data_IF_390325485521
#
_entry.id   IF_390325485521
#
_cell.length_a   1.000
_cell.length_b   1.000
_cell.length_c   1.000
_cell.angle_alpha   90.00
_cell.angle_beta   90.00
_cell.angle_gamma   90.00
#
_symmetry.space_group_name_H-M   'P 1'
#
loop_
_entity.id
_entity.type
_entity.pdbx_description
1 polymer ?
#
# COMPACT_ATOMS: atom_id res chain seq x y z
N UNK A 1 11.35 -40.28 45.58
CA UNK A 1 12.02 -39.11 45.51
C UNK A 1 12.00 -38.79 44.29
N UNK A 2 10.88 -37.89 43.82
CA UNK A 2 10.60 -37.33 42.52
C UNK A 2 9.73 -35.94 42.65
N UNK A 3 10.10 -34.82 42.62
CA UNK A 3 9.33 -33.86 42.64
C UNK A 3 9.33 -33.30 41.26
N UNK A 4 8.28 -33.08 40.69
CA UNK A 4 7.78 -32.39 39.45
C UNK A 4 7.77 -31.16 39.64
N UNK A 5 8.46 -30.66 39.49
CA UNK A 5 8.72 -29.18 39.23
C UNK A 5 7.25 -28.62 38.06
N UNK A 6 6.67 -27.69 38.18
CA UNK A 6 5.70 -27.33 37.64
C UNK A 6 6.09 -26.00 37.35
N UNK A 7 6.47 -25.64 36.21
CA UNK A 7 7.33 -24.19 35.61
C UNK A 7 5.59 -23.41 35.24
N UNK A 8 5.57 -22.43 36.03
CA UNK A 8 4.15 -21.64 35.53
C UNK A 8 4.71 -20.55 34.13
N UNK A 9 4.41 -21.23 33.43
CA UNK A 9 4.29 -19.70 32.24
C UNK A 9 3.74 -18.62 32.43
N UNK A 10 4.35 -17.72 33.22
CA UNK A 10 3.61 -16.49 33.35
C UNK A 10 4.02 -15.55 31.91
N UNK A 11 2.66 -15.61 30.96
CA UNK A 11 2.56 -14.95 29.86
C UNK A 11 2.36 -13.06 30.43
N UNK A 12 3.28 -12.49 30.27
CA UNK A 12 3.22 -10.68 30.86
C UNK A 12 2.66 -10.61 29.46
N UNK A 13 1.29 -10.13 29.88
CA UNK A 13 0.03 -9.49 29.45
C UNK A 13 0.84 -7.97 29.46
N UNK A 14 1.50 -7.36 28.52
CA UNK A 14 1.97 -5.63 28.34
C UNK A 14 1.04 -5.07 28.91
N UNK A 15 1.05 -3.81 29.38
CA UNK A 15 0.57 -3.00 30.08
C UNK A 15 -0.57 -2.57 28.47
N UNK A 16 -1.94 -3.04 28.42
CA UNK A 16 -2.69 -2.36 27.73
C UNK A 16 -2.98 -0.47 27.64
N UNK A 17 -2.17 0.00 27.23
CA UNK A 17 -2.22 1.70 27.26
C UNK A 17 -3.76 1.88 26.53
N UNK A 18 -4.81 1.52 27.70
CA UNK A 18 -6.20 2.08 27.47
C UNK A 18 -6.02 3.48 27.06
N UNK A 19 -5.84 4.07 25.38
CA UNK A 19 -5.53 5.24 25.08
C UNK A 19 -6.65 5.83 26.09
N UNK A 20 -6.53 7.29 26.56
CA UNK A 20 -7.56 8.03 27.20
C UNK A 20 -8.79 8.41 25.58
N UNK A 21 -9.78 7.81 26.68
CA UNK A 21 -10.93 8.30 25.49
C UNK A 21 -11.36 9.63 25.44
N UNK A 22 -11.29 10.08 23.98
CA UNK A 22 -11.33 11.40 23.60
C UNK A 22 -12.40 12.33 24.19
N UNK A 23 -12.33 13.37 23.69
CA UNK A 23 -13.51 14.08 24.49
C UNK A 23 -14.37 14.93 23.39
N UNK A 24 -14.89 14.41 22.20
CA UNK A 24 -15.42 14.54 21.37
C UNK A 24 -15.52 13.16 21.02
N UNK A 25 -16.37 12.54 20.68
CA UNK A 25 -16.61 11.20 20.12
C UNK A 25 -17.57 11.28 19.15
N UNK A 26 -17.23 11.09 17.67
CA UNK A 26 -18.02 11.24 16.40
C UNK A 26 -18.99 9.86 16.32
N UNK A 27 -19.89 10.15 16.61
CA UNK A 27 -21.09 8.87 16.19
C UNK A 27 -20.92 8.48 14.33
N UNK A 28 -20.39 7.40 13.91
CA UNK A 28 -20.33 7.23 12.60
C UNK A 28 -21.05 5.89 12.35
N UNK A 29 -22.53 6.14 11.40
CA UNK A 29 -22.69 5.26 10.76
C UNK A 29 -22.21 4.99 9.47
N UNK A 30 -21.62 3.88 9.01
CA UNK A 30 -21.19 3.70 7.74
C UNK A 30 -22.04 2.70 6.56
N UNK A 31 -22.19 3.22 5.47
CA UNK A 31 -22.75 2.40 4.58
C UNK A 31 -22.16 1.87 3.64
N UNK A 32 -22.28 1.04 2.63
CA UNK A 32 -21.22 0.10 1.80
C UNK A 32 -22.97 -0.12 0.75
N UNK A 33 -22.65 0.17 -0.67
CA UNK A 33 -23.72 0.12 -1.66
C UNK A 33 -23.00 -1.12 -2.71
N UNK A 34 -23.91 -1.73 -3.08
CA UNK A 34 -23.81 -2.96 -3.74
C UNK A 34 -22.67 -2.93 -4.90
N UNK A 35 -22.25 -1.57 -5.17
CA UNK A 35 -21.49 -1.56 -6.15
C UNK A 35 -19.71 -1.73 -5.65
N UNK A 36 -19.78 -1.11 -4.20
CA UNK A 36 -18.32 -1.57 -3.61
C UNK A 36 -18.39 -3.27 -3.15
N UNK A 37 -19.74 -3.84 -2.99
CA UNK A 37 -19.48 -5.23 -2.53
C UNK A 37 -19.00 -5.61 -3.23
N UNK A 38 -19.35 -5.79 -5.11
CA UNK A 38 -18.85 -5.95 -6.30
C UNK A 38 -17.56 -6.38 -6.47
N UNK A 39 -16.71 -5.36 -5.97
CA UNK A 39 -15.38 -5.27 -5.95
C UNK A 39 -14.69 -6.42 -4.93
N UNK A 40 -15.40 -7.39 -3.96
CA UNK A 40 -14.94 -8.33 -3.42
C UNK A 40 -15.20 -9.85 -3.97
N UNK A 41 -15.74 -9.55 -5.21
CA UNK A 41 -16.08 -10.52 -5.80
C UNK A 41 -15.09 -10.98 -6.22
N UNK A 42 -14.41 -10.68 -7.18
CA UNK A 42 -12.89 -10.82 -7.45
C UNK A 42 -12.25 -11.96 -7.30
N UNK A 43 -11.63 -11.92 -5.86
CA UNK A 43 -11.18 -12.56 -5.33
C UNK A 43 -12.02 -13.70 -4.68
N UNK A 44 -13.23 -13.94 -4.40
CA UNK A 44 -14.01 -14.58 -3.78
C UNK A 44 -14.98 -15.54 -4.84
N UNK A 45 -15.34 -15.83 -5.60
CA UNK A 45 -15.81 -16.51 -6.45
C UNK A 45 -17.01 -16.63 -6.45
N UNK A 46 -17.79 -15.58 -5.50
CA UNK A 46 -19.24 -15.34 -5.73
C UNK A 46 -20.10 -16.03 -4.11
N UNK A 47 -18.82 -16.57 -3.52
CA UNK A 47 -19.10 -16.70 -1.86
C UNK A 47 -19.81 -15.26 -1.40
N UNK A 48 -21.19 -15.45 -1.27
CA UNK A 48 -21.44 -13.85 -0.36
C UNK A 48 -21.20 -14.14 1.46
N UNK A 49 -21.14 -15.45 1.75
CA UNK A 49 -21.14 -15.05 3.19
C UNK A 49 -19.60 -15.07 3.34
N UNK A 50 -18.31 -15.67 2.67
CA UNK A 50 -17.30 -15.14 2.45
C UNK A 50 -16.74 -13.91 2.16
N UNK A 51 -17.86 -13.02 1.29
CA UNK A 51 -17.39 -11.64 0.53
C UNK A 51 -17.68 -10.65 1.97
N UNK A 52 -19.31 -11.29 2.68
CA UNK A 52 -19.31 -10.03 3.92
C UNK A 52 -18.22 -10.43 5.05
N UNK A 53 -18.11 -11.47 5.41
CA UNK A 53 -17.01 -11.47 6.02
C UNK A 53 -15.85 -10.97 6.25
N UNK A 54 -15.29 -10.89 5.26
CA UNK A 54 -14.39 -9.79 4.61
C UNK A 54 -14.21 -8.83 4.88
N UNK A 55 -15.59 -7.97 4.20
CA UNK A 55 -16.06 -6.70 4.26
C UNK A 55 -15.99 -6.46 5.68
N UNK A 56 -16.75 -6.82 6.71
CA UNK A 56 -16.37 -6.43 8.01
C UNK A 56 -15.50 -6.50 8.57
N UNK A 57 -14.45 -7.17 8.52
CA UNK A 57 -12.78 -7.23 8.98
C UNK A 57 -12.35 -5.87 8.15
N UNK A 58 -12.60 -5.78 7.09
CA UNK A 58 -11.89 -4.50 5.98
C UNK A 58 -12.09 -3.46 6.68
N UNK A 59 -13.48 -2.92 6.84
CA UNK A 59 -14.22 -2.51 7.32
C UNK A 59 -14.24 -2.17 8.66
N UNK A 60 -13.67 -2.63 9.74
CA UNK A 60 -13.22 -2.80 11.31
C UNK A 60 -11.50 -2.00 11.04
N UNK A 61 -11.11 -3.00 10.26
CA UNK A 61 -9.76 -2.24 10.19
C UNK A 61 -9.92 -0.62 9.93
N UNK A 62 -10.36 -0.39 8.63
CA UNK A 62 -9.99 1.28 7.85
C UNK A 62 -11.05 1.79 9.11
N UNK A 63 -11.41 1.62 9.95
CA UNK A 63 -12.34 2.73 10.72
C UNK A 63 -11.20 2.53 12.08
N UNK A 64 -10.11 1.78 12.18
CA UNK A 64 -9.39 1.35 13.20
C UNK A 64 -8.12 2.54 12.50
N UNK A 65 -7.76 2.31 11.18
CA UNK A 65 -6.61 3.64 10.77
C UNK A 65 -7.36 4.46 10.73
N UNK A 66 -8.81 5.33 10.55
CA UNK A 66 -9.21 6.39 10.52
C UNK A 66 -8.67 7.09 12.24
N UNK A 67 -9.40 6.18 12.73
CA UNK A 67 -9.02 6.48 14.61
C UNK A 67 -7.93 6.97 14.90
N UNK A 68 -6.64 6.19 14.35
CA UNK A 68 -5.19 6.59 14.44
C UNK A 68 -4.59 8.03 13.83
N UNK A 69 -5.50 7.98 12.93
CA UNK A 69 -5.60 9.99 12.27
C UNK A 69 -5.84 10.85 12.93
N UNK A 70 -7.05 10.55 13.69
CA UNK A 70 -7.76 11.29 14.44
C UNK A 70 -7.19 11.63 15.51
N UNK A 71 -6.73 10.18 16.30
CA UNK A 71 -6.06 10.51 17.70
C UNK A 71 -4.89 11.33 17.67
N UNK A 72 -4.17 11.45 16.38
CA UNK A 72 -2.81 12.27 16.68
C UNK A 72 -3.33 14.12 16.48
N UNK A 73 -4.60 14.18 16.37
CA UNK A 73 -5.41 15.48 16.07
C UNK A 73 -4.82 16.28 17.94
N UNK A 74 -3.96 17.47 18.11
CA UNK A 74 -3.22 17.80 19.42
C UNK A 74 -4.61 17.47 20.59
N UNK A 75 -4.22 17.15 21.54
CA UNK A 75 -4.54 16.88 22.75
C UNK A 75 -5.48 15.54 22.60
N UNK A 76 -5.30 15.00 21.80
CA UNK A 76 -6.42 13.63 21.52
C UNK A 76 -7.81 13.47 21.31
N UNK A 77 -8.16 14.43 21.32
CA UNK A 77 -9.65 15.48 21.38
C UNK A 77 -10.52 15.02 20.51
N UNK A 78 -10.56 14.49 19.38
CA UNK A 78 -11.34 13.46 18.82
C UNK A 78 -11.26 12.54 18.23
N UNK A 79 -12.28 11.17 18.60
CA UNK A 79 -12.80 9.87 18.15
C UNK A 79 -13.15 10.34 17.35
N UNK A 80 -13.07 8.34 16.82
CA UNK A 80 -14.64 8.13 15.54
C UNK A 80 -14.94 6.68 16.39
N UNK A 81 -16.54 7.01 16.82
CA UNK A 81 -17.19 5.82 17.13
C UNK A 81 -18.00 5.17 15.96
N UNK A 82 -17.59 3.89 15.79
CA UNK A 82 -18.24 2.94 14.94
C UNK A 82 -19.71 3.02 15.46
N UNK A 83 -20.47 3.29 15.28
CA UNK A 83 -22.21 3.27 15.34
C UNK A 83 -23.11 2.05 14.79
N UNK A 84 -22.83 1.83 13.50
CA UNK A 84 -23.23 0.70 12.68
C UNK A 84 -22.46 0.79 11.35
N UNK A 85 -22.92 -0.28 10.86
CA UNK A 85 -22.16 -0.82 9.58
C UNK A 85 -23.23 -1.41 8.88
N UNK A 86 -23.57 -1.01 7.76
CA UNK A 86 -24.63 -1.86 7.08
C UNK A 86 -24.05 -1.66 5.54
N UNK A 87 -24.42 -2.67 4.83
CA UNK A 87 -24.59 -3.16 3.21
C UNK A 87 -25.81 -3.15 2.84
N UNK A 88 -25.98 -2.19 2.25
CA UNK A 88 -27.48 -1.79 1.52
C UNK A 88 -27.63 -2.83 0.32
N UNK A 89 -28.84 -3.04 0.33
CA UNK A 89 -29.19 -4.10 -0.62
C UNK A 89 -29.58 -3.30 -1.92
N UNK A 90 -29.35 -2.32 -2.13
CA UNK A 90 -29.59 -1.38 -3.49
C UNK A 90 -28.66 -0.31 -3.26
N UNK A 91 -28.12 -0.14 -4.39
CA UNK A 91 -27.20 0.91 -4.52
C UNK A 91 -27.77 2.53 -4.65
N UNK A 92 -27.32 3.09 -3.46
CA UNK A 92 -28.07 4.56 -3.48
C UNK A 92 -27.79 5.39 -4.82
N UNK A 93 -26.35 5.50 -5.05
CA UNK A 93 -25.89 5.72 -6.48
C UNK A 93 -26.11 4.98 -7.74
N UNK A 94 -26.24 5.61 -9.03
CA UNK A 94 -26.34 4.82 -10.42
C UNK A 94 -25.23 5.46 -11.10
N UNK A 95 -25.51 4.64 -12.10
CA UNK A 95 -24.15 4.75 -13.71
C UNK A 95 -23.03 4.50 -13.34
N UNK A 96 -21.77 4.19 -14.29
CA UNK A 96 -20.64 4.08 -13.91
C UNK A 96 -19.63 4.99 -13.36
N UNK A 97 -19.66 5.71 -13.61
CA UNK A 97 -19.47 7.29 -12.79
C UNK A 97 -21.01 8.41 -12.61
N UNK A 98 -20.34 9.09 -11.37
CA UNK A 98 -21.37 9.84 -10.48
C UNK A 98 -20.95 10.98 -10.43
N UNK A 99 -21.38 12.32 -10.54
CA UNK A 99 -21.28 13.48 -10.40
C UNK A 99 -21.50 13.71 -8.77
N UNK A 100 -19.83 14.47 -8.29
CA UNK A 100 -19.93 13.90 -6.79
C UNK A 100 -21.09 14.91 -6.41
N UNK A 101 -21.40 16.36 -6.56
CA UNK A 101 -22.26 16.86 -5.95
C UNK A 101 -24.00 16.19 -5.84
N UNK A 102 -24.21 15.84 -7.15
CA UNK A 102 -25.72 15.20 -7.00
C UNK A 102 -25.58 14.16 -6.59
N UNK A 103 -24.03 13.24 -6.08
CA UNK A 103 -24.34 12.02 -5.09
C UNK A 103 -24.65 11.85 -3.89
N UNK A 104 -23.55 13.11 -3.09
CA UNK A 104 -23.73 13.37 -1.85
C UNK A 104 -24.97 13.80 -1.61
N UNK A 105 -25.87 14.82 -2.44
CA UNK A 105 -27.23 15.03 -2.52
C UNK A 105 -28.27 13.97 -2.25
N UNK A 106 -27.91 13.01 -3.23
CA UNK A 106 -28.92 11.52 -3.33
C UNK A 106 -28.88 11.07 -1.55
N UNK A 107 -27.36 11.13 -0.98
CA UNK A 107 -27.16 10.33 0.10
C UNK A 107 -27.99 11.08 1.26
N UNK A 108 -27.90 12.42 1.12
CA UNK A 108 -28.49 12.96 2.33
C UNK A 108 -29.90 13.13 2.46
N UNK A 109 -30.66 13.17 1.00
CA UNK A 109 -31.88 12.64 0.79
C UNK A 109 -32.37 11.46 1.39
N UNK A 110 -31.71 10.35 0.83
CA UNK A 110 -31.84 8.98 1.67
C UNK A 110 -31.77 8.69 3.27
N UNK A 111 -30.52 9.51 3.51
CA UNK A 111 -30.11 9.72 5.22
C UNK A 111 -31.28 9.97 6.09
N UNK A 112 -32.11 11.05 5.31
CA UNK A 112 -32.84 11.54 5.88
C UNK A 112 -33.82 10.78 5.89
N UNK A 113 -34.67 10.05 5.23
CA UNK A 113 -35.43 8.87 5.23
C UNK A 113 -35.26 8.02 5.74
N UNK A 114 -34.21 7.10 5.90
CA UNK A 114 -33.40 6.22 6.87
C UNK A 114 -33.89 6.10 7.99
N UNK A 115 -33.79 7.02 8.79
CA UNK A 115 -34.22 7.24 10.59
C UNK A 115 -33.02 6.72 11.37
N UNK A 116 -31.89 6.72 10.55
CA UNK A 116 -30.90 6.27 11.10
C UNK A 116 -30.49 7.20 12.26
N UNK A 117 -30.06 6.90 13.48
CA UNK A 117 -29.43 7.96 14.16
C UNK A 117 -27.94 7.79 14.87
N UNK A 118 -27.12 8.66 14.04
CA UNK A 118 -25.67 8.91 14.38
C UNK A 118 -25.22 10.77 14.12
N UNK A 119 -23.98 10.59 14.53
CA UNK A 119 -23.67 11.81 14.62
C UNK A 119 -23.40 12.57 13.01
N UNK A 120 -22.80 11.60 12.19
CA UNK A 120 -21.99 11.48 10.92
C UNK A 120 -22.25 9.90 9.84
N UNK A 121 -22.84 10.08 8.83
CA UNK A 121 -22.95 9.49 8.21
C UNK A 121 -22.09 8.94 6.54
N UNK A 122 -21.28 7.89 6.60
CA UNK A 122 -20.55 7.74 5.49
C UNK A 122 -20.93 6.77 4.42
N UNK A 123 -20.98 7.28 3.12
CA UNK A 123 -21.24 6.07 2.00
C UNK A 123 -20.18 5.62 1.45
N UNK A 124 -19.59 4.24 1.53
CA UNK A 124 -18.36 3.77 0.48
C UNK A 124 -19.03 3.39 -0.64
N UNK A 125 -18.95 3.27 -1.90
CA UNK A 125 -19.20 3.28 -3.12
C UNK A 125 -18.50 2.76 -3.70
N UNK A 126 -18.52 1.59 -4.71
CA UNK A 126 -17.98 1.73 -6.15
C UNK A 126 -17.90 2.38 -6.79
N UNK A 127 -18.70 3.01 -6.98
CA UNK A 127 -18.97 4.09 -8.14
C UNK A 127 -17.47 5.39 -8.53
N UNK A 128 -17.36 5.32 -9.70
CA UNK A 128 -16.03 6.34 -9.77
C UNK A 128 -17.15 7.75 -9.54
N UNK A 129 -16.41 8.64 -9.16
CA UNK A 129 -16.93 9.82 -8.47
C UNK A 129 -16.42 10.72 -9.43
N UNK A 130 -17.26 11.80 -10.09
CA UNK A 130 -16.42 12.77 -11.25
C UNK A 130 -17.23 14.37 -10.81
N UNK A 131 -16.00 15.22 -11.14
CA UNK A 131 -16.49 16.50 -11.36
C UNK A 131 -16.55 17.34 -12.76
N UNK A 132 -17.54 17.15 -13.16
CA UNK A 132 -18.00 17.98 -14.51
C UNK A 132 -17.41 16.27 -15.00
N UNK A 133 -17.52 15.17 -15.15
CA UNK A 133 -17.24 14.14 -16.11
C UNK A 133 -15.31 14.34 -16.02
N UNK A 134 -14.64 14.61 -14.78
CA UNK A 134 -13.75 14.62 -14.40
C UNK A 134 -13.71 13.55 -13.50
N UNK A 135 -13.01 12.53 -13.52
CA UNK A 135 -12.41 11.47 -12.16
C UNK A 135 -11.39 11.57 -11.30
N UNK A 136 -11.46 12.87 -11.07
CA UNK A 136 -10.15 13.92 -10.46
C UNK A 136 -10.54 13.79 -8.71
N UNK A 137 -11.69 12.81 -8.28
CA UNK A 137 -12.34 13.10 -6.93
C UNK A 137 -12.22 11.83 -6.85
N UNK A 138 -12.35 11.46 -5.28
CA UNK A 138 -12.37 9.93 -4.54
C UNK A 138 -13.09 10.27 -3.41
N UNK A 139 -13.48 11.19 -3.26
CA UNK A 139 -14.38 11.55 -1.78
C UNK A 139 -15.63 12.95 -2.19
N UNK A 140 -16.45 13.00 -1.33
CA UNK A 140 -17.43 14.25 -1.35
C UNK A 140 -17.70 14.55 0.32
N UNK A 141 -17.54 15.47 1.05
CA UNK A 141 -18.41 15.87 1.48
C UNK A 141 -18.82 17.15 2.28
N UNK A 142 -20.01 17.77 2.94
CA UNK A 142 -20.50 18.50 3.04
C UNK A 142 -19.39 19.51 4.43
N UNK A 143 -18.98 20.52 4.26
CA UNK A 143 -18.10 21.23 4.75
C UNK A 143 -18.43 21.85 6.02
N UNK A 144 -18.07 21.55 7.32
CA UNK A 144 -18.45 21.92 8.89
C UNK A 144 -19.85 22.00 9.35
N UNK A 145 -20.42 20.57 8.72
CA UNK A 145 -21.87 20.04 9.01
C UNK A 145 -21.93 18.79 9.72
N UNK A 146 -21.16 18.89 10.82
CA UNK A 146 -21.39 17.55 11.89
C UNK A 146 -22.45 18.24 13.05
N UNK A 147 -23.10 17.22 13.53
CA UNK A 147 -24.25 17.39 14.33
C UNK A 147 -25.24 17.75 13.51
N UNK A 148 -25.29 18.10 12.25
CA UNK A 148 -26.69 18.24 11.42
C UNK A 148 -26.88 16.81 10.84
N UNK A 149 -28.55 16.84 11.62
CA UNK A 149 -29.15 15.76 11.16
C UNK A 149 -29.10 15.39 9.72
N UNK A 150 -28.85 16.00 8.73
CA UNK A 150 -28.89 15.53 7.34
C UNK A 150 -27.90 15.80 6.59
N UNK A 151 -26.68 16.75 6.91
CA UNK A 151 -25.91 17.20 6.10
C UNK A 151 -24.61 16.60 6.66
N UNK A 152 -24.67 16.21 8.17
CA UNK A 152 -23.43 15.66 8.49
C UNK A 152 -23.02 14.51 7.84
N UNK A 153 -22.96 14.23 6.81
CA UNK A 153 -22.90 12.90 5.76
C UNK A 153 -21.64 13.56 4.36
N UNK A 154 -20.84 12.18 3.96
CA UNK A 154 -19.91 12.24 2.94
C UNK A 154 -20.14 10.41 2.51
N UNK A 155 -19.74 10.81 0.61
CA UNK A 155 -19.73 9.61 0.07
C UNK A 155 -18.14 9.75 0.08
N UNK A 156 -17.50 8.63 -0.33
CA UNK A 156 -16.66 8.27 -0.43
C UNK A 156 -15.86 6.80 -1.63
N UNK A 157 -15.15 7.14 -2.32
CA UNK A 157 -14.94 5.71 -3.38
C UNK A 157 -14.12 4.56 -2.46
N UNK A 158 -14.42 3.51 -2.58
CA UNK A 158 -14.14 2.29 -1.68
C UNK A 158 -13.12 1.48 -2.81
N UNK A 159 -11.93 1.53 -2.88
CA UNK A 159 -10.69 0.39 -3.36
C UNK A 159 -10.27 -0.38 -2.77
N UNK A 160 -11.22 -0.67 -1.80
CA UNK A 160 -10.98 -1.89 -0.76
C UNK A 160 -8.80 -1.92 -0.12
N UNK A 161 -8.24 -0.88 -0.43
CA UNK A 161 -7.08 -1.07 0.12
C UNK A 161 -7.05 0.76 1.22
N UNK A 162 -5.79 0.52 1.54
CA UNK A 162 -5.24 1.82 2.48
C UNK A 162 -5.73 3.71 2.20
N UNK A 163 -5.78 3.57 0.62
CA UNK A 163 -6.46 4.69 0.18
C UNK A 163 -7.86 5.58 0.55
N UNK A 164 -8.44 4.11 0.70
CA UNK A 164 -10.27 4.15 1.40
C UNK A 164 -9.85 4.75 2.70
N UNK A 165 -8.78 4.88 3.98
CA UNK A 165 -8.46 5.40 5.42
C UNK A 165 -8.43 6.62 4.74
N UNK A 166 -7.22 6.73 3.93
CA UNK A 166 -6.84 8.74 3.70
C UNK A 166 -8.05 9.39 3.16
N UNK A 167 -9.04 9.24 2.15
CA UNK A 167 -9.63 9.46 1.65
C UNK A 167 -11.05 9.56 3.27
N UNK A 168 -11.26 9.05 3.60
CA UNK A 168 -12.82 8.55 4.24
C UNK A 168 -12.19 9.94 5.63
N UNK A 169 -10.88 9.50 5.93
CA UNK A 169 -10.64 10.46 6.73
C UNK A 169 -10.22 12.40 7.12
N UNK A 170 -10.05 11.77 5.19
CA UNK A 170 -9.93 13.54 4.55
C UNK A 170 -11.81 14.30 4.76
N UNK A 171 -12.49 13.34 4.39
CA UNK A 171 -14.22 13.79 4.11
C UNK A 171 -14.94 13.92 5.55
N UNK A 172 -14.84 13.34 6.25
CA UNK A 172 -14.74 13.45 7.60
C UNK A 172 -14.20 14.97 8.12
N UNK A 173 -12.47 14.60 7.91
CA UNK A 173 -12.31 16.33 8.42
C UNK A 173 -12.84 17.46 7.65
N UNK A 174 -13.16 17.42 6.61
CA UNK A 174 -14.20 18.27 6.26
C UNK A 174 -15.50 18.80 7.02
N UNK A 175 -16.56 17.47 7.08
CA UNK A 175 -17.67 17.38 7.75
C UNK A 175 -17.44 18.30 8.96
N UNK A 176 -16.11 17.92 9.88
CA UNK A 176 -15.72 18.60 11.38
C UNK A 176 -15.44 19.98 10.86
N UNK A 177 -15.15 20.23 9.71
CA UNK A 177 -15.10 22.35 9.21
C UNK A 177 -13.72 22.33 8.92
N UNK A 178 -12.37 21.31 8.61
CA UNK A 178 -11.34 21.98 7.85
C UNK A 178 -11.46 22.22 6.25
N UNK A 179 -10.91 22.77 6.10
CA UNK A 179 -10.68 23.40 4.55
C UNK A 179 -8.89 22.27 4.27
N UNK A 180 -8.88 22.45 3.22
CA UNK A 180 -7.91 21.93 2.29
C UNK A 180 -6.33 22.77 2.97
N UNK A 181 -5.24 21.96 3.37
CA UNK A 181 -4.13 22.26 3.85
C UNK A 181 -3.49 23.38 2.71
N UNK A 182 -2.78 24.57 3.10
CA UNK A 182 -2.33 25.35 2.04
C UNK A 182 -0.84 24.35 1.23
N UNK A 183 -0.46 23.34 1.57
CA UNK A 183 0.73 22.56 1.12
C UNK A 183 -0.35 21.44 0.73
N UNK A 184 -0.74 21.38 -0.70
CA UNK A 184 -1.63 20.65 -1.70
C UNK A 184 -1.02 19.19 -1.38
N UNK A 185 0.09 19.51 -0.91
CA UNK A 185 1.06 17.89 -1.16
C UNK A 185 1.46 17.49 0.80
N UNK A 186 0.84 16.63 1.22
CA UNK A 186 1.33 15.67 2.25
C UNK A 186 0.53 15.12 3.37
N UNK A 187 -0.24 15.90 3.35
CA UNK A 187 -1.29 15.14 4.84
C UNK A 187 -2.71 15.22 4.78
N UNK A 188 -3.16 14.32 5.34
CA UNK A 188 -4.50 14.60 5.54
C UNK A 188 -5.61 14.59 4.41
N UNK A 189 -5.22 16.33 4.59
CA UNK A 189 -6.32 17.71 4.18
C UNK A 189 -5.42 18.03 3.03
N UNK A 190 -4.99 17.35 2.23
CA UNK A 190 -4.21 17.94 1.22
C UNK A 190 -5.21 18.02 0.17
N UNK A 191 -5.27 18.91 -0.53
CA UNK A 191 -6.33 18.87 -1.78
C UNK A 191 -5.66 17.86 -2.98
N UNK A 192 -4.59 17.20 -2.83
CA UNK A 192 -3.83 16.30 -3.16
C UNK A 192 -3.89 14.52 -2.33
N UNK A 193 -4.19 13.54 -2.78
CA UNK A 193 -3.58 12.22 -2.48
C UNK A 193 -2.71 11.69 -3.16
N UNK A 194 -1.60 11.48 -2.38
CA UNK A 194 -0.47 10.56 -3.15
C UNK A 194 0.40 9.56 -1.74
N UNK A 195 -0.18 8.22 -2.57
CA UNK A 195 0.74 6.99 -1.79
C UNK A 195 1.93 7.50 -1.78
N UNK A 196 3.15 7.87 -2.06
CA UNK A 196 3.96 8.66 -1.58
C UNK A 196 4.28 8.90 -0.65
N UNK A 197 3.22 9.92 -0.46
CA UNK A 197 3.29 10.88 0.36
C UNK A 197 3.96 10.99 2.08
N UNK A 198 5.22 11.25 2.88
CA UNK A 198 5.61 11.33 3.79
C UNK A 198 4.93 11.45 4.96
N UNK A 199 3.47 12.32 4.98
CA UNK A 199 3.15 12.56 5.69
C UNK A 199 1.54 12.65 5.58
N UNK A 200 1.67 11.22 4.98
CA UNK A 200 -0.22 11.03 4.91
C UNK A 200 -0.74 10.32 5.92
N UNK A 201 -0.29 9.97 7.23
CA UNK A 201 -0.82 9.63 8.21
C UNK A 201 -1.13 11.21 9.19
N UNK A 202 -0.72 12.49 9.20
CA UNK A 202 -0.73 13.19 10.02
C UNK A 202 -1.74 14.14 9.17
N UNK A 203 -2.58 14.88 10.26
CA UNK A 203 -3.49 16.23 9.79
C UNK A 203 -2.25 17.38 10.48
N UNK A 204 -2.47 18.55 9.78
CA UNK A 204 -1.76 19.75 9.73
C UNK A 204 -2.49 20.17 10.95
N UNK A 205 -1.55 21.20 11.47
CA UNK A 205 -2.16 22.24 12.59
C UNK A 205 -3.10 22.85 12.11
N UNK A 206 -3.31 23.71 11.20
CA UNK A 206 -4.32 24.37 10.50
C UNK A 206 -5.69 23.91 10.50
N UNK A 207 -5.41 22.27 9.71
CA UNK A 207 -6.65 21.63 9.65
C UNK A 207 -7.30 20.65 11.01
N UNK A 208 -6.47 20.72 12.36
CA UNK A 208 -6.65 20.17 13.63
C UNK A 208 -7.54 21.81 14.30
N UNK A 209 -7.04 23.18 14.07
CA UNK A 209 -7.58 24.18 14.74
C UNK A 209 -8.98 24.50 14.02
N UNK A 210 -9.03 24.42 12.38
CA UNK A 210 -10.01 24.37 12.33
C UNK A 210 -11.24 23.67 12.68
N UNK A 211 -10.95 21.96 12.70
CA UNK A 211 -11.69 21.00 13.45
C UNK A 211 -12.81 21.07 14.75
N UNK A 212 -11.65 21.94 15.05
CA UNK A 212 -11.64 21.95 16.94
C UNK A 212 -12.46 23.50 17.28
N UNK A 213 -12.62 24.25 15.92
CA UNK A 213 -13.31 25.34 16.25
C UNK A 213 -14.48 25.75 15.62
N UNK A 214 -14.70 24.59 15.16
CA UNK A 214 -15.71 24.59 14.23
C UNK A 214 -16.88 23.33 15.60
N UNK A 215 -16.08 22.22 15.93
CA UNK A 215 -16.47 21.48 17.69
C UNK A 215 -17.28 22.61 18.49
N UNK A 216 -16.22 23.51 19.12
CA UNK A 216 -16.38 24.40 19.84
C UNK A 216 -17.63 25.99 19.67
N UNK A 217 -17.66 25.66 18.74
CA UNK A 217 -18.88 26.82 18.03
C UNK A 217 -19.79 26.03 17.93
N UNK A 218 -20.51 24.65 18.12
CA UNK A 218 -21.18 24.01 18.12
C UNK A 218 -22.26 24.38 19.43
N UNK A 219 -23.48 25.13 19.01
CA UNK A 219 -24.18 25.31 19.93
C UNK A 219 -25.13 24.25 20.91
N UNK A 220 -25.00 22.98 20.16
CA UNK A 220 -26.00 21.89 21.21
C UNK A 220 -24.35 20.74 20.63
N UNK A 221 -23.56 20.20 20.93
CA UNK A 221 -22.60 19.09 21.08
C UNK A 221 -23.04 18.03 20.87
N UNK A 222 -23.21 18.16 19.77
CA UNK A 222 -23.88 15.98 19.52
C UNK A 222 -22.54 15.37 19.84
N UNK A 223 -21.07 15.76 20.06
CA UNK A 223 -20.25 14.49 20.22
C UNK A 223 -19.60 14.05 21.93
N UNK A 224 -20.63 15.28 22.55
CA UNK A 224 -20.29 14.77 24.08
C UNK A 224 -21.24 13.40 25.14
N UNK A 225 -22.54 13.68 23.55
CA UNK A 225 -23.55 12.01 23.93
C UNK A 225 -22.75 10.87 23.28
N UNK A 226 -22.65 9.65 23.89
CA UNK A 226 -22.51 8.63 23.38
C UNK A 226 -23.59 7.26 23.78
N UNK A 227 -23.95 6.64 21.93
CA UNK A 227 -25.24 5.94 22.73
C UNK A 227 -24.62 4.57 22.97
N UNK A 228 -24.76 4.00 23.53
CA UNK A 228 -23.92 2.26 24.26
C UNK A 228 -23.69 1.31 23.00
N UNK A 229 -24.77 1.28 22.03
CA UNK A 229 -24.57 0.46 20.66
C UNK A 229 -22.75 0.61 20.26
N UNK A 230 -22.18 2.28 20.70
CA UNK A 230 -21.26 2.66 19.77
C UNK A 230 -19.94 2.21 20.13
N UNK A 231 -18.90 1.74 18.89
CA UNK A 231 -17.63 1.37 19.65
C UNK A 231 -16.56 2.10 18.77
N UNK A 232 -15.32 1.74 19.82
CA UNK A 232 -14.06 2.25 19.57
C UNK A 232 -13.54 1.32 18.96
N UNK A 233 -13.54 1.01 17.52
CA UNK A 233 -12.61 0.02 17.06
C UNK A 233 -11.52 -0.45 16.88
N UNK A 234 -10.75 -0.64 17.76
CA UNK A 234 -9.63 -1.23 17.45
C UNK A 234 -9.46 -2.75 16.70
N UNK A 235 -8.55 -2.41 15.63
CA UNK A 235 -8.81 -4.03 14.64
C UNK A 235 -7.52 -3.79 13.98
N UNK A 236 -6.89 -5.41 13.74
CA UNK A 236 -5.82 -5.77 13.62
C UNK A 236 -5.66 -5.99 11.91
N UNK A 237 -4.82 -5.72 11.28
CA UNK A 237 -4.79 -5.54 9.64
C UNK A 237 -5.10 -7.10 8.91
N UNK A 238 -6.15 -6.68 8.40
CA UNK A 238 -6.16 -8.34 7.46
C UNK A 238 -5.24 -8.61 6.88
N UNK A 239 -4.96 -9.82 6.58
CA UNK A 239 -3.59 -10.54 5.88
C UNK A 239 -3.92 -10.07 4.43
N UNK A 240 -4.87 -9.97 3.99
CA UNK A 240 -5.18 -9.56 2.65
C UNK A 240 -4.42 -8.23 2.24
N UNK A 241 -4.16 -7.40 3.19
CA UNK A 241 -4.09 -5.90 3.31
C UNK A 241 -2.57 -5.84 4.02
N UNK A 242 -2.19 -7.30 4.09
CA UNK A 242 -0.18 -7.45 4.47
C UNK A 242 0.27 -7.58 3.64
N UNK A 243 -0.25 -8.38 2.38
CA UNK A 243 0.45 -8.73 1.32
C UNK A 243 0.40 -7.91 -0.24
N UNK A 244 1.70 -7.43 -0.34
CA UNK A 244 1.56 -6.83 -1.77
C UNK A 244 0.62 -7.40 -2.88
N UNK A 245 0.98 -8.32 -3.17
CA UNK A 245 -0.13 -9.00 -4.46
C UNK A 245 -1.42 -9.01 -4.20
N UNK A 246 -1.94 -9.19 -2.91
CA UNK A 246 -2.99 -8.67 -2.78
C UNK A 246 -3.41 -7.35 -2.68
N UNK A 247 -2.96 -6.86 -2.40
CA UNK A 247 -3.20 -4.73 -2.22
C UNK A 247 -3.42 -4.50 -3.85
N UNK A 248 -2.39 -5.07 -4.57
CA UNK A 248 -2.02 -4.71 -6.00
C UNK A 248 -3.78 -5.42 -6.73
N UNK A 249 -3.63 -6.74 -6.60
CA UNK A 249 -5.18 -7.03 -7.30
C UNK A 249 -6.29 -6.59 -6.49
N UNK A 250 -6.51 -6.26 -5.58
CA UNK A 250 -7.51 -5.05 -5.09
C UNK A 250 -7.68 -3.83 -5.70
N UNK A 251 -6.18 -3.15 -5.47
CA UNK A 251 -6.42 -1.50 -6.39
C UNK A 251 -6.25 -1.56 -7.48
N UNK A 252 -6.22 -2.67 -8.38
CA UNK A 252 -6.21 -2.14 -9.44
C UNK A 252 -7.40 -3.03 -10.14
N UNK A 253 -8.65 -3.63 -8.70
CA UNK A 253 -9.60 -4.50 -9.07
C UNK A 253 -9.60 -5.62 -10.09
N UNK A 254 -8.31 -6.26 -10.45
CA UNK A 254 -7.65 -6.93 -11.22
C UNK A 254 -7.02 -8.25 -10.48
N UNK A 255 -7.43 -9.68 -10.75
CA UNK A 255 -6.65 -10.85 -10.37
C UNK A 255 -5.59 -11.45 -10.72
N UNK A 256 -4.55 -10.53 -11.92
CA UNK A 256 -3.50 -10.74 -12.50
C UNK A 256 -2.74 -9.79 -11.70
N UNK A 257 -3.17 -8.89 -11.08
CA UNK A 257 -2.16 -7.90 -10.76
C UNK A 257 -1.21 -8.32 -9.46
N UNK A 258 -0.31 -7.82 -9.49
CA UNK A 258 1.07 -8.06 -8.57
C UNK A 258 1.71 -6.97 -8.17
N UNK A 259 2.46 -7.13 -7.40
CA UNK A 259 3.67 -5.98 -6.76
C UNK A 259 4.96 -6.14 -7.97
N UNK A 260 4.93 -5.13 -8.63
CA UNK A 260 6.36 -4.95 -9.63
C UNK A 260 7.76 -5.08 -8.14
N UNK A 261 8.21 -5.60 -8.45
CA UNK A 261 9.81 -5.89 -7.43
C UNK A 261 10.71 -5.38 -8.78
N UNK A 262 10.85 -4.46 -9.78
CA UNK A 262 11.97 -3.92 -10.49
C UNK A 262 12.63 -2.82 -9.37
N UNK A 263 13.90 -2.60 -9.17
CA UNK A 263 14.44 -1.10 -8.86
C UNK A 263 14.13 -0.30 -9.21
N UNK A 264 13.71 -0.13 -10.08
CA UNK A 264 13.63 0.97 -11.42
C UNK A 264 12.75 1.96 -10.78
N UNK A 265 11.56 1.08 -9.59
CA UNK A 265 10.33 1.45 -9.47
C UNK A 265 10.96 2.71 -7.45
N UNK A 266 11.31 2.09 -6.92
CA UNK A 266 12.68 1.78 -5.77
C UNK A 266 13.93 2.51 -5.58
N UNK A 267 13.84 3.74 -6.05
CA UNK A 267 15.13 4.38 -6.09
C UNK A 267 16.50 3.58 -6.37
N UNK A 268 16.36 2.57 -7.76
CA UNK A 268 17.56 2.02 -8.04
C UNK A 268 17.80 0.87 -6.91
N UNK A 269 16.96 0.53 -5.80
CA UNK A 269 17.25 -0.14 -4.83
C UNK A 269 15.99 -1.52 -5.06
N UNK A 270 16.15 -2.45 -3.83
CA UNK A 270 15.42 -3.55 -3.84
C UNK A 270 14.48 -2.73 -3.42
N UNK A 271 13.27 -3.69 -3.49
CA UNK A 271 11.66 -3.33 -2.69
C UNK A 271 12.33 -3.66 -1.41
N UNK A 272 12.43 -3.00 -0.33
CA UNK A 272 12.52 -2.97 1.22
C UNK A 272 12.02 -2.13 1.79
N UNK A 273 12.47 -1.59 3.51
CA UNK A 273 12.53 -0.54 4.00
C UNK A 273 11.62 0.63 3.55
N UNK A 274 11.51 1.70 4.06
CA UNK A 274 10.79 2.94 3.70
C UNK A 274 9.98 2.84 2.20
N UNK A 275 11.00 2.34 1.72
CA UNK A 275 10.55 2.23 0.42
C UNK A 275 8.78 1.86 -0.17
N UNK A 276 8.79 0.59 0.12
CA UNK A 276 7.81 -0.25 0.66
C UNK A 276 6.22 0.26 1.13
N UNK A 277 7.15 0.80 2.54
CA UNK A 277 5.59 1.50 3.29
C UNK A 277 5.29 2.58 2.96
N UNK A 278 6.39 3.23 1.95
CA UNK A 278 5.61 4.32 1.52
C UNK A 278 4.13 4.21 0.84
N UNK A 279 4.99 3.27 -0.54
CA UNK A 279 4.07 3.01 -1.67
C UNK A 279 4.43 1.74 -2.34
N UNK A 280 3.54 0.88 -2.86
CA UNK A 280 4.14 0.20 -3.84
C UNK A 280 3.65 0.33 -5.20
N UNK A 281 4.06 -0.47 -6.09
CA UNK A 281 3.72 -0.28 -7.63
C UNK A 281 3.44 -1.60 -8.10
N UNK A 282 2.18 -1.73 -8.88
CA UNK A 282 1.08 -2.34 -9.20
C UNK A 282 0.86 -2.53 -10.55
N UNK A 283 1.22 -3.92 -11.20
CA UNK A 283 0.66 -4.21 -12.59
C UNK A 283 -0.52 -4.00 -12.71
N UNK A 284 -0.81 -3.42 -13.85
CA UNK A 284 -2.10 -2.41 -14.51
C UNK A 284 -2.89 -3.80 -15.40
N UNK A 285 -1.92 -4.53 -16.12
CA UNK A 285 -2.44 -5.17 -17.24
C UNK A 285 -1.84 -4.73 -18.42
N UNK A 286 -1.13 -3.64 -18.44
CA UNK A 286 -0.46 -3.40 -19.82
C UNK A 286 1.21 -3.53 -19.52
N UNK A 287 2.01 -3.97 -20.50
CA UNK A 287 3.28 -4.21 -20.07
C UNK A 287 3.86 -3.08 -20.01
N UNK A 288 4.83 -3.41 -19.45
CA UNK A 288 5.89 -1.68 -19.36
C UNK A 288 5.29 -0.65 -18.54
N UNK A 289 4.09 -0.92 -17.76
CA UNK A 289 3.07 0.21 -16.74
C UNK A 289 2.82 -0.46 -15.88
N UNK A 290 2.51 0.91 -14.60
CA UNK A 290 2.41 0.50 -12.94
C UNK A 290 1.64 1.37 -12.83
N UNK A 291 0.99 1.24 -11.69
CA UNK A 291 -0.09 2.23 -10.98
C UNK A 291 0.56 1.92 -9.42
N UNK A 292 0.54 3.38 -8.91
CA UNK A 292 0.95 3.47 -7.07
C UNK A 292 0.05 2.91 -6.65
N UNK A 293 0.12 1.74 -5.55
CA UNK A 293 -1.19 1.63 -4.46
C UNK A 293 -0.29 2.16 -2.91
N UNK A 294 -1.16 2.53 -2.40
CA UNK A 294 -0.92 2.24 -1.34
C UNK A 294 -1.01 1.20 -0.08
N UNK A 295 0.57 0.92 0.24
CA UNK A 295 0.79 -0.18 1.26
C UNK A 295 0.16 0.14 2.19
N UNK A 296 0.01 -0.74 3.55
CA UNK A 296 -1.00 -0.60 4.76
C UNK A 296 0.13 -0.90 5.25
N UNK A 297 -0.01 -0.55 6.82
CA UNK A 297 0.65 -1.05 7.96
C UNK A 297 0.84 -2.37 8.37
N UNK A 298 1.59 -2.89 8.89
CA UNK A 298 1.87 -4.18 8.86
C UNK A 298 2.23 -5.46 7.50
N UNK A 299 2.65 -4.11 6.62
CA UNK A 299 3.55 -4.97 5.71
C UNK A 299 4.75 -5.46 5.73
N UNK A 300 5.34 -6.59 5.42
CA UNK A 300 6.14 -6.76 5.76
C UNK A 300 7.51 -5.71 5.34
N UNK A 301 8.39 -5.25 5.78
CA UNK A 301 8.90 -4.73 4.60
C UNK A 301 10.77 -5.08 4.91
N UNK A 302 11.37 -5.63 5.72
CA UNK A 302 12.57 -6.58 5.96
C UNK A 302 12.74 -7.57 7.07
N UNK A 303 13.64 -7.90 7.48
CA UNK A 303 13.62 -8.62 8.24
C UNK A 303 13.71 -8.52 9.84
N UNK A 304 12.55 -8.91 10.28
CA UNK A 304 12.12 -8.64 11.95
C UNK A 304 11.52 -7.19 11.28
N UNK A 305 10.98 -6.62 10.04
CA UNK A 305 10.31 -5.46 10.36
C UNK A 305 9.02 -5.38 9.40
N UNK A 306 8.09 -4.52 9.54
CA UNK A 306 6.98 -3.92 8.99
C UNK A 306 6.60 -3.22 9.12
N UNK A 307 5.67 -2.43 8.12
CA UNK A 307 4.87 -1.04 7.88
C UNK A 307 4.48 -0.78 9.21
N UNK A 308 4.76 0.37 9.43
CA UNK A 308 3.88 1.18 10.26
C UNK A 308 4.04 3.14 9.96
N UNK A 309 2.83 3.80 9.61
CA UNK A 309 3.06 4.79 9.49
C UNK A 309 3.98 5.43 8.23
N UNK A 310 4.21 4.44 7.04
CA UNK A 310 5.04 4.78 6.38
C UNK A 310 6.73 4.52 6.30
N UNK A 311 6.91 3.98 7.80
CA UNK A 311 8.15 3.50 8.29
C UNK A 311 8.62 1.96 8.39
N UNK A 312 9.17 1.60 8.11
CA UNK A 312 10.15 -0.03 8.28
C UNK A 312 10.18 0.03 9.48
N UNK A 313 9.78 -0.59 10.84
CA UNK A 313 10.20 -0.65 12.39
C UNK A 313 10.17 -1.80 12.43
N UNK A 314 10.45 -2.09 13.60
CA UNK A 314 10.84 -3.36 14.11
C UNK A 314 9.34 -3.92 14.80
N UNK A 315 9.88 -5.35 14.19
CA UNK A 315 8.40 -6.19 14.82
C UNK A 315 8.86 -7.68 14.07
N UNK A 316 9.21 -8.55 15.23
CA UNK A 316 9.65 -9.57 14.97
C UNK A 316 8.48 -10.30 15.38
N UNK A 317 8.24 -10.96 14.26
CA UNK A 317 7.02 -11.55 14.10
C UNK A 317 7.48 -13.03 13.24
N UNK A 318 6.45 -14.29 12.96
CA UNK A 318 7.20 -15.18 12.45
C UNK A 318 7.10 -15.39 11.11
N UNK A 319 6.35 -14.27 10.27
CA UNK A 319 5.99 -13.72 8.87
C UNK A 319 7.83 -12.97 8.73
N UNK A 320 7.83 -11.69 9.61
CA UNK A 320 8.87 -11.03 9.58
C UNK A 320 10.55 -11.70 9.51
N UNK A 321 10.81 -12.18 10.60
CA UNK A 321 11.38 -13.05 10.76
C UNK A 321 11.84 -14.29 9.81
N UNK A 322 10.53 -14.88 8.95
CA UNK A 322 11.05 -15.55 7.79
C UNK A 322 11.74 -15.11 6.50
N UNK A 323 12.32 -13.70 6.63
CA UNK A 323 12.79 -12.95 5.68
C UNK A 323 14.36 -13.53 5.67
N UNK A 324 14.68 -14.16 4.44
CA UNK A 324 15.93 -14.44 4.93
C UNK A 324 17.22 -13.10 4.67
N UNK A 325 16.73 -12.20 3.75
CA UNK A 325 17.74 -11.19 3.45
C UNK A 325 16.86 -9.98 2.97
N UNK A 326 17.26 -8.33 3.36
CA UNK A 326 16.58 -7.19 3.36
C UNK A 326 16.46 -6.96 1.07
N UNK A 327 17.82 -8.12 0.95
CA UNK A 327 17.48 -7.58 -0.57
C UNK A 327 16.42 -8.53 -1.43
N UNK A 328 15.50 -9.23 -0.75
CA UNK A 328 14.86 -10.26 -1.29
C UNK A 328 13.53 -10.50 -0.29
N UNK A 329 13.09 -9.25 0.10
CA UNK A 329 11.79 -9.27 1.00
C UNK A 329 10.99 -9.61 0.67
N UNK A 330 10.35 -10.20 -0.66
CA UNK A 330 9.23 -10.85 -1.56
C UNK A 330 9.28 -11.47 -1.98
N UNK A 331 11.00 -12.26 -2.38
CA UNK A 331 11.12 -13.03 -3.11
C UNK A 331 10.99 -12.85 -4.69
N UNK A 332 11.44 -13.57 -5.86
CA UNK A 332 10.84 -13.44 -7.15
C UNK A 332 9.98 -13.10 -7.73
N UNK A 333 9.64 -12.47 -8.39
CA UNK A 333 8.51 -11.66 -9.48
C UNK A 333 7.63 -12.74 -9.70
N UNK A 334 6.36 -12.37 -9.79
CA UNK A 334 5.35 -13.75 -10.04
C UNK A 334 5.21 -13.76 -11.79
N UNK A 335 5.54 -12.71 -12.47
CA UNK A 335 5.96 -13.12 -13.90
C UNK A 335 6.81 -11.85 -14.32
N UNK A 336 7.85 -12.33 -15.10
CA UNK A 336 9.01 -11.28 -15.64
C UNK A 336 8.36 -11.34 -17.27
N UNK A 337 8.47 -9.88 -17.81
CA UNK A 337 7.84 -9.67 -19.12
C UNK A 337 8.96 -8.70 -19.36
N UNK A 338 10.19 -8.56 -20.15
CA UNK A 338 11.49 -8.25 -20.53
C UNK A 338 11.90 -8.88 -21.72
N UNK A 339 11.88 -7.76 -22.79
CA UNK A 339 12.65 -7.87 -23.91
C UNK A 339 12.65 -9.03 -24.93
N UNK A 340 10.93 -9.63 -25.25
CA UNK A 340 10.26 -10.56 -25.92
C UNK A 340 10.58 -11.48 -24.70
N UNK A 341 10.97 -11.90 -23.64
CA UNK A 341 10.84 -13.11 -22.63
C UNK A 341 9.94 -12.61 -21.98
N UNK A 342 8.78 -13.59 -21.60
CA UNK A 342 7.71 -13.85 -20.95
C UNK A 342 7.71 -15.18 -20.01
N UNK A 343 7.65 -15.09 -18.95
CA UNK A 343 7.99 -16.47 -18.05
C UNK A 343 8.38 -16.05 -16.40
N UNK A 344 8.68 -16.93 -16.17
CA UNK A 344 9.23 -16.99 -14.79
C UNK A 344 11.11 -16.84 -14.41
N UNK A 345 11.41 -15.80 -13.46
CA UNK A 345 13.06 -16.16 -13.00
C UNK A 345 13.61 -17.17 -13.30
N UNK A 346 13.12 -18.23 -13.09
CA UNK A 346 14.15 -20.04 -13.32
C UNK A 346 14.05 -19.90 -14.83
N UNK A 347 13.16 -19.59 -15.48
CA UNK A 347 12.90 -19.78 -16.96
C UNK A 347 13.95 -18.90 -17.69
N UNK A 348 13.70 -17.83 -17.27
CA UNK A 348 14.98 -16.56 -17.66
C UNK A 348 16.11 -16.49 -17.42
N UNK A 349 16.46 -17.14 -16.32
CA UNK A 349 17.81 -17.67 -15.87
C UNK A 349 18.64 -18.97 -16.88
N UNK A 350 17.38 -19.60 -17.12
CA UNK A 350 17.52 -21.07 -17.86
C UNK A 350 17.74 -20.41 -19.62
N UNK A 351 16.85 -19.21 -20.28
CA UNK A 351 17.21 -19.16 -21.59
C UNK A 351 18.45 -18.16 -21.82
N UNK A 352 18.65 -16.99 -20.82
CA UNK A 352 20.23 -16.24 -20.87
C UNK A 352 20.91 -16.43 -20.22
N UNK A 353 21.08 -17.39 -19.34
CA UNK A 353 22.26 -18.04 -18.10
C UNK A 353 22.39 -16.91 -17.13
N UNK A 354 22.64 -17.34 -15.84
CA UNK A 354 23.04 -16.73 -15.01
C UNK A 354 23.58 -15.02 -15.04
N UNK A 355 24.67 -14.68 -15.87
CA UNK A 355 24.51 -13.56 -16.23
C UNK A 355 23.34 -12.17 -16.27
N UNK A 356 21.91 -13.26 -16.27
CA UNK A 356 21.16 -11.76 -15.59
C UNK A 356 20.47 -11.61 -15.20
N UNK A 357 21.68 -12.34 -13.99
CA UNK A 357 21.03 -11.82 -12.90
C UNK A 357 21.95 -10.10 -12.19
N UNK A 358 22.50 -9.91 -12.79
CA UNK A 358 23.70 -8.89 -12.63
C UNK A 358 22.82 -7.74 -12.89
N UNK A 359 21.52 -8.14 -14.01
CA UNK A 359 20.47 -6.98 -14.69
C UNK A 359 19.58 -6.51 -13.84
N UNK A 360 18.74 -7.99 -13.08
CA UNK A 360 17.31 -8.17 -12.41
C UNK A 360 17.47 -8.97 -11.23
N UNK A 361 18.58 -8.94 -10.39
CA UNK A 361 18.76 -9.46 -9.21
C UNK A 361 17.39 -9.31 -8.75
N UNK A 362 16.77 -7.73 -8.56
CA UNK A 362 15.72 -7.46 -7.71
C UNK A 362 14.58 -7.99 -8.01
N UNK A 363 14.33 -8.48 -8.73
CA UNK A 363 13.10 -8.79 -9.97
C UNK A 363 13.17 -10.66 -9.50
N UNK A 364 14.42 -11.29 -9.20
CA UNK A 364 14.52 -12.17 -9.30
C UNK A 364 15.63 -12.86 -7.90
N UNK A 365 15.64 -12.19 -7.15
CA UNK A 365 16.40 -12.07 -5.95
C UNK A 365 16.57 -13.36 -5.56
N UNK A 366 16.17 -14.59 -5.39
CA UNK A 366 15.34 -15.64 -4.79
C UNK A 366 16.05 -16.83 -5.55
N UNK A 367 15.50 -16.92 -7.10
CA UNK A 367 16.36 -17.26 -8.41
C UNK A 367 17.84 -17.28 -8.71
N UNK A 368 18.31 -15.83 -8.46
CA UNK A 368 19.61 -15.18 -8.29
C UNK A 368 20.33 -15.60 -7.08
N UNK A 369 19.86 -15.65 -5.99
CA UNK A 369 20.35 -15.63 -4.83
C UNK A 369 20.91 -17.73 -4.94
N UNK A 370 19.92 -18.58 -5.50
CA UNK A 370 20.91 -19.94 -5.71
C UNK A 370 22.09 -20.20 -6.10
N UNK A 371 22.20 -19.33 -7.82
CA UNK A 371 23.21 -18.83 -8.26
C UNK A 371 24.16 -18.80 -8.51
N UNK A 372 24.72 -17.38 -7.03
CA UNK A 372 25.11 -16.61 -6.26
C UNK A 372 26.47 -17.59 -6.00
N UNK A 373 27.77 -17.31 -6.58
CA UNK A 373 28.95 -17.83 -6.05
C UNK A 373 29.68 -17.81 -4.69
N UNK A 374 28.89 -16.83 -4.52
CA UNK A 374 29.54 -16.06 -3.02
C UNK A 374 30.69 -15.17 -3.43
N UNK A 375 31.57 -14.68 -4.62
CA UNK A 375 32.23 -13.96 -5.05
C UNK A 375 31.88 -12.54 -5.35
N UNK A 376 32.07 -11.93 -4.99
CA UNK A 376 31.67 -10.42 -4.75
C UNK A 376 32.61 -9.65 -6.26
N UNK A 377 33.30 -9.99 -6.53
CA UNK A 377 33.58 -9.33 -8.05
C UNK A 377 33.51 -10.52 -9.34
N UNK A 378 32.76 -11.47 -8.77
CA UNK A 378 32.34 -12.34 -10.00
C UNK A 378 31.00 -13.55 -9.42
N UNK A 379 29.66 -12.75 -9.14
CA UNK A 379 29.01 -13.23 -8.05
C UNK A 379 28.06 -14.45 -8.79
N UNK A 380 28.08 -14.08 -10.23
CA UNK A 380 26.99 -14.97 -11.48
C UNK A 380 27.84 -15.46 -12.22
N UNK A 381 29.05 -15.10 -12.10
CA UNK A 381 30.46 -15.79 -12.84
C UNK A 381 30.62 -14.75 -14.21
N UNK A 382 30.77 -14.87 -15.75
CA UNK A 382 30.99 -13.88 -16.86
C UNK A 382 30.04 -13.16 -16.68
N UNK A 383 29.84 -11.91 -17.22
CA UNK A 383 29.00 -11.09 -17.34
C UNK A 383 28.55 -10.37 -18.60
N UNK A 384 29.46 -11.84 -19.65
CA UNK A 384 29.06 -11.92 -21.02
C UNK A 384 29.29 -12.71 -21.77
N UNK A 385 28.17 -12.96 -22.08
CA UNK A 385 28.33 -14.86 -22.95
C UNK A 385 29.51 -14.08 -24.26
N UNK A 386 30.29 -13.36 -24.78
CA UNK A 386 31.23 -12.94 -25.11
C UNK A 386 32.31 -13.65 -24.27
N UNK A 387 32.50 -13.92 -23.37
CA UNK A 387 33.68 -14.62 -22.74
C UNK A 387 33.86 -16.07 -22.85
N UNK A 388 32.43 -16.70 -23.25
CA UNK A 388 32.75 -18.34 -23.67
C UNK A 388 33.60 -18.64 -25.07
N UNK A 389 34.06 -19.13 -25.25
CA UNK A 389 35.26 -20.29 -25.86
C UNK A 389 36.15 -19.00 -26.35
N UNK A 390 36.80 -18.05 -25.57
CA UNK A 390 37.67 -17.24 -25.64
C UNK A 390 38.80 -17.84 -24.63
N UNK A 391 40.43 -17.90 -25.30
CA UNK A 391 40.97 -18.52 -24.10
C UNK A 391 41.80 -17.21 -23.10
N UNK A 392 42.15 -17.26 -22.00
CA UNK A 392 42.51 -16.88 -21.10
C UNK A 392 43.34 -15.33 -21.37
N UNK A 393 44.09 -15.60 -21.71
CA UNK A 393 44.97 -14.50 -22.90
C UNK A 393 44.55 -13.63 -23.73
N UNK A 394 43.80 -13.97 -24.27
CA UNK A 394 43.30 -13.15 -25.35
C UNK A 394 42.45 -11.98 -24.60
N UNK A 395 41.48 -12.27 -23.54
CA UNK A 395 40.69 -11.27 -22.99
C UNK A 395 41.22 -10.88 -21.53
N UNK A 396 41.62 -11.69 -20.76
CA UNK A 396 41.87 -11.29 -19.34
C UNK A 396 43.12 -10.34 -18.78
N UNK A 397 43.89 -10.10 -20.11
CA UNK A 397 44.47 -8.33 -19.77
C UNK A 397 43.82 -6.86 -20.14
N UNK A 398 42.71 -6.99 -20.57
CA UNK A 398 42.14 -6.06 -20.73
C UNK A 398 40.79 -6.14 -20.03
N UNK A 399 39.69 -7.50 -20.10
CA UNK A 399 38.60 -7.78 -19.66
C UNK A 399 38.11 -8.44 -18.67
N UNK A 400 39.12 -8.63 -17.57
CA UNK A 400 38.94 -9.74 -16.54
C UNK A 400 38.05 -9.54 -15.52
N UNK A 401 37.31 -8.17 -15.56
CA UNK A 401 36.04 -7.64 -14.54
C UNK A 401 34.75 -8.22 -15.43
N UNK A 402 34.53 -8.59 -16.50
CA UNK A 402 33.63 -8.53 -17.30
C UNK A 402 33.56 -10.35 -17.52
N UNK A 403 34.80 -11.01 -17.64
CA UNK A 403 34.81 -11.99 -17.91
C UNK A 403 35.73 -13.07 -16.77
N UNK A 404 34.74 -12.93 -15.18
CA UNK A 404 35.35 -12.85 -14.07
C UNK A 404 36.21 -14.23 -13.99
N UNK A 405 34.96 -15.18 -14.75
CA UNK A 405 34.65 -16.33 -14.04
C UNK A 405 36.37 -17.26 -14.90
N UNK A 406 36.01 -17.18 -16.15
CA UNK A 406 36.73 -17.32 -17.19
C UNK A 406 38.69 -16.66 -17.14
N UNK A 407 38.59 -15.39 -16.28
CA UNK A 407 39.64 -15.18 -15.86
C UNK A 407 40.65 -15.64 -14.30
N UNK A 408 39.54 -16.23 -13.84
CA UNK A 408 40.24 -16.48 -12.42
C UNK A 408 41.30 -17.71 -12.23
N UNK A 409 41.95 -17.03 -11.52
CA UNK A 409 43.56 -17.45 -11.74
C UNK A 409 44.39 -16.98 -12.41
N UNK A 410 44.30 -16.07 -13.80
CA UNK A 410 45.08 -15.65 -14.24
C UNK A 410 46.42 -14.90 -14.13
N UNK A 411 47.29 -15.38 -14.09
CA UNK A 411 48.99 -14.83 -13.93
C UNK A 411 49.28 -14.11 -15.20
N UNK A 412 49.26 -12.72 -15.50
CA UNK A 412 49.43 -12.52 -17.20
C UNK A 412 51.22 -13.22 -17.59
N UNK A 413 50.82 -14.14 -18.72
CA UNK A 413 51.45 -14.26 -19.36
C UNK A 413 52.84 -13.00 -19.72
N UNK A 414 54.09 -13.19 -19.85
CA UNK A 414 54.99 -12.11 -20.48
C UNK A 414 54.77 -12.17 -22.00
N UNK A 415 54.01 -10.72 -21.98
CA UNK A 415 53.41 -10.52 -23.82
C UNK A 415 54.26 -11.51 -25.02
N UNK A 416 53.51 -12.53 -25.13
CA UNK A 416 53.99 -12.73 -26.61
C UNK A 416 54.13 -11.25 -27.72
N UNK A 417 55.15 -10.83 -27.97
CA UNK A 417 54.58 -9.84 -28.78
C UNK A 417 54.15 -10.18 -30.16
N UNK A 418 52.93 -9.46 -30.47
CA UNK A 418 51.84 -9.86 -31.74
C UNK A 418 50.77 -9.73 -31.48
N UNK A 419 50.13 -9.99 -30.10
CA UNK A 419 48.81 -10.22 -29.96
C UNK A 419 48.07 -9.41 -29.19
N UNK A 420 46.99 -8.73 -29.90
CA UNK A 420 46.46 -7.49 -29.59
C UNK A 420 45.28 -8.39 -28.13
N UNK A 421 45.02 -7.95 -26.98
CA UNK A 421 44.18 -8.28 -26.28
C UNK A 421 42.78 -7.61 -26.49
N UNK A 422 41.54 -8.24 -26.65
CA UNK A 422 39.88 -8.65 -27.38
C UNK A 422 39.45 -8.05 -25.96
N UNK A 423 38.96 -6.52 -26.20
CA UNK A 423 37.96 -5.70 -25.21
C UNK A 423 36.89 -6.48 -24.91
N UNK A 424 36.41 -6.80 -24.17
CA UNK A 424 34.76 -7.58 -23.93
C UNK A 424 33.83 -6.62 -23.19
N UNK A 425 32.85 -6.40 -23.95
CA UNK A 425 31.99 -4.99 -22.75
C UNK A 425 30.96 -6.36 -22.18
N UNK A 426 30.53 -5.69 -21.30
CA UNK A 426 29.62 -6.66 -20.54
C UNK A 426 28.59 -6.54 -21.27
N UNK A 427 27.58 -7.83 -21.48
CA UNK A 427 26.26 -7.37 -22.38
C UNK A 427 25.21 -6.53 -21.57
N UNK A 428 24.60 -5.83 -22.71
CA UNK A 428 23.85 -4.73 -22.55
C UNK A 428 22.59 -5.72 -21.95
N UNK A 429 22.05 -4.87 -20.85
CA UNK A 429 20.71 -5.54 -20.35
C UNK A 429 19.55 -5.42 -21.44
N UNK A 430 18.98 -6.60 -21.70
CA UNK A 430 17.50 -6.79 -22.23
C UNK A 430 16.94 -5.05 -22.32
N UNK A 431 16.34 -4.19 -23.43
CA UNK A 431 16.26 -2.74 -23.04
C UNK A 431 14.53 -3.16 -22.37
N UNK A 432 14.36 -2.51 -21.03
CA UNK A 432 13.40 -2.32 -20.19
C UNK A 432 12.70 -1.16 -20.87
N UNK A 433 11.46 -0.85 -21.09
CA UNK A 433 10.40 -0.03 -21.37
C UNK A 433 9.86 0.86 -20.60
N UNK A 434 9.98 0.05 -19.47
CA UNK A 434 9.24 -0.04 -18.05
C UNK A 434 8.70 1.64 -17.88
N UNK A 435 7.63 2.02 -17.97
CA UNK A 435 7.35 3.45 -17.98
C UNK A 435 6.76 3.37 -16.46
N UNK A 436 6.84 4.75 -15.56
CA UNK A 436 6.37 4.82 -14.50
C UNK A 436 5.01 5.71 -14.32
N UNK A 437 3.99 5.40 -13.87
CA UNK A 437 3.00 6.20 -13.53
C UNK A 437 2.13 6.59 -12.56
N UNK A 438 2.68 7.62 -12.00
CA UNK A 438 2.05 7.84 -10.30
C UNK A 438 1.21 8.35 -10.38
N UNK A 439 -0.10 7.96 -9.61
CA UNK A 439 -1.26 8.38 -9.09
C UNK A 439 -1.33 9.20 -7.60
N UNK A 440 -1.54 10.32 -8.66
CA UNK A 440 -2.04 11.50 -8.04
C UNK A 440 -3.70 11.76 -8.22
N UNK A 441 -4.25 11.28 -6.47
CA UNK A 441 -5.78 11.55 -6.90
C UNK A 441 -5.97 13.07 -6.18
N UNK A 442 -6.54 13.57 -6.92
CA UNK A 442 -7.47 15.08 -6.34
C UNK A 442 -8.30 14.54 -5.45
N UNK A 443 -8.67 15.43 -4.00
CA UNK A 443 -9.28 15.25 -3.26
C UNK A 443 -9.83 16.82 -2.94
N UNK A 444 -11.10 16.61 -3.85
CA UNK A 444 -11.70 17.25 -4.19
C UNK A 444 -11.11 19.18 -4.33
N UNK A 445 -11.96 20.09 -4.75
CA UNK A 445 -11.77 21.43 -5.01
C UNK A 445 -13.14 22.09 -5.12
#
# INVERSE_FOLDING_TARGET
MFMLSVAYLLVLAGPAYMAAIPENQVEVYFYMDQAAVRKYEVDNGGDMAAVTAEIEKDTDYFISEINKLFEKIPDGSIGIMKRGFEILKEDILQGPEVERDAGLKKFDDWRKASGHKSDMAVLWTGFELVRNGNPATAGYANVGKVCDPVMASLIAEYDLTYNTVVVTAHEIGHNLGSSHDSDSLRRVMGAEAYAGSENRWTFSKESAANMLTNIGGLSTNCLKETSPESKYVDATVPKELTDPDSICRRAENNKDSYMIKSQTYYDMQPPHGDLVCRAIFCYNGQPDSSMTAYASDGMVCAKNKRCREGRCVESADAESGAVVSDDCVFKDQKHVDIAGFTGTCPELVQKFGDRVCYYYKSMCCETCRARSSGDPDCEFGDKSGKCKGKEQWAVCGGSAATCCKLCKGYTGKRSAPGNETQAISPDQPPASNMNKTQVVVPMDD
#
